data_IF_364214834359
#
_entry.id   IF_364214834359
#
_cell.length_a   1.000
_cell.length_b   1.000
_cell.length_c   1.000
_cell.angle_alpha   90.00
_cell.angle_beta   90.00
_cell.angle_gamma   90.00
#
_symmetry.space_group_name_H-M   'P 1'
#
loop_
_entity.id
_entity.type
_entity.pdbx_description
1 polymer ?
#
# COMPACT_ATOMS: atom_id res chain seq x y z
N UNK A 1 17.34 3.04 -19.66
CA UNK A 1 16.18 2.99 -19.22
C UNK A 1 16.39 4.05 -17.86
N UNK A 2 15.38 5.27 -17.83
CA UNK A 2 15.74 6.36 -16.90
C UNK A 2 14.83 5.48 -15.49
N UNK A 3 15.32 5.50 -14.02
CA UNK A 3 15.03 5.55 -12.92
C UNK A 3 13.16 6.37 -12.99
N UNK A 4 13.24 7.39 -14.01
CA UNK A 4 11.70 7.90 -14.23
C UNK A 4 10.76 6.43 -14.44
N UNK A 5 11.51 5.77 -15.42
CA UNK A 5 10.28 4.94 -16.58
C UNK A 5 10.08 3.66 -15.94
N UNK A 6 11.31 3.56 -14.68
CA UNK A 6 10.94 2.04 -13.73
C UNK A 6 10.07 2.60 -12.80
N UNK A 7 10.14 4.23 -12.20
CA UNK A 7 9.11 5.06 -11.13
C UNK A 7 7.63 5.03 -11.96
N UNK A 8 7.30 4.90 -13.02
CA UNK A 8 6.08 5.48 -14.01
C UNK A 8 5.58 4.30 -14.03
N UNK A 9 6.08 3.38 -13.71
CA UNK A 9 5.66 1.58 -13.59
C UNK A 9 5.13 1.16 -12.43
N UNK A 10 5.86 1.19 -11.23
CA UNK A 10 5.65 1.29 -9.97
C UNK A 10 4.65 2.06 -9.53
N UNK A 11 4.58 3.33 -10.21
CA UNK A 11 3.12 4.15 -10.10
C UNK A 11 2.19 3.60 -10.42
N UNK A 12 2.19 3.48 -11.99
CA UNK A 12 0.41 2.80 -12.50
C UNK A 12 0.15 1.12 -11.09
N UNK A 13 1.09 0.67 -11.13
CA UNK A 13 0.51 -0.70 -10.32
C UNK A 13 0.23 -0.47 -8.75
N UNK A 14 0.69 0.62 -7.64
CA UNK A 14 0.37 1.34 -6.96
C UNK A 14 -1.06 1.94 -7.18
N UNK A 15 -1.02 2.68 -7.71
CA UNK A 15 -2.39 3.16 -8.25
C UNK A 15 -3.83 1.50 -8.58
N UNK A 16 -3.52 0.71 -9.30
CA UNK A 16 -4.22 -0.08 -9.52
C UNK A 16 -4.87 -1.22 -8.77
N UNK A 17 -3.32 -1.20 -7.45
CA UNK A 17 -3.78 -1.75 -6.23
C UNK A 17 -4.74 -0.99 -5.19
N UNK A 18 -4.44 0.50 -5.26
CA UNK A 18 -5.10 1.03 -4.78
C UNK A 18 -6.64 1.25 -4.71
N UNK A 19 -6.60 1.01 -6.15
CA UNK A 19 -8.33 1.63 -6.69
C UNK A 19 -9.15 -0.39 -6.18
N UNK A 20 -8.34 -1.32 -6.42
CA UNK A 20 -8.52 -2.49 -6.30
C UNK A 20 -8.90 -2.66 -4.92
N UNK A 21 -7.90 -2.43 -3.97
CA UNK A 21 -8.15 -2.13 -2.53
C UNK A 21 -9.39 -0.95 -1.92
N UNK A 22 -9.77 -0.06 -2.36
CA UNK A 22 -11.08 0.60 -2.50
C UNK A 22 -12.16 -0.39 -2.84
N UNK A 23 -12.42 -0.97 -3.45
CA UNK A 23 -13.21 -1.99 -4.28
C UNK A 23 -13.33 -3.27 -3.30
N UNK A 24 -12.50 -3.54 -2.60
CA UNK A 24 -12.48 -4.73 -2.04
C UNK A 24 -12.89 -3.72 -0.27
N UNK A 25 -12.70 -3.33 0.56
CA UNK A 25 -12.80 -2.55 1.16
C UNK A 25 -14.19 -2.10 1.86
N UNK A 26 -14.23 -2.83 3.03
CA UNK A 26 -15.87 -2.91 3.56
C UNK A 26 -15.78 -1.85 4.89
N UNK A 27 -16.26 -0.72 5.04
CA UNK A 27 -17.16 0.55 5.53
C UNK A 27 -17.45 -0.45 6.92
N UNK A 28 -18.43 -0.74 6.43
CA UNK A 28 -18.93 -1.18 8.04
C UNK A 28 -18.24 -2.48 9.02
N UNK A 29 -17.50 -2.96 8.01
CA UNK A 29 -17.04 -3.88 8.80
C UNK A 29 -15.61 -3.24 9.31
N UNK A 30 -15.09 -1.79 8.71
CA UNK A 30 -13.89 -1.10 9.68
C UNK A 30 -15.01 -0.91 10.75
N UNK A 31 -15.75 0.29 10.88
CA UNK A 31 -16.35 0.83 11.97
C UNK A 31 -16.97 -0.22 12.74
N UNK A 32 -17.69 -1.34 13.00
CA UNK A 32 -17.92 -2.27 13.05
C UNK A 32 -17.01 -2.58 14.83
N UNK A 33 -15.58 -2.99 14.11
CA UNK A 33 -15.01 -3.56 14.40
C UNK A 33 -13.48 -2.73 15.28
N UNK A 34 -13.57 -1.53 14.73
CA UNK A 34 -12.53 -0.65 15.02
C UNK A 34 -12.69 0.64 16.02
N UNK A 35 -13.95 0.66 16.54
CA UNK A 35 -14.24 1.63 17.30
C UNK A 35 -14.38 0.86 18.87
N UNK A 36 -13.59 1.17 19.75
CA UNK A 36 -13.82 0.50 21.18
C UNK A 36 -14.28 1.65 22.11
N UNK A 37 -15.29 1.89 22.21
CA UNK A 37 -15.89 3.49 23.05
C UNK A 37 -17.44 3.50 23.29
N UNK A 38 -18.47 4.16 23.97
CA UNK A 38 -19.69 4.47 24.11
C UNK A 38 -19.98 5.57 22.40
N UNK A 39 -20.03 4.54 21.37
CA UNK A 39 -20.53 5.82 20.02
C UNK A 39 -20.80 4.65 19.00
N UNK A 40 -21.95 4.20 19.84
CA UNK A 40 -23.14 3.14 18.66
C UNK A 40 -23.77 3.63 17.60
N UNK A 41 -24.68 4.90 18.46
CA UNK A 41 -25.76 5.96 17.73
C UNK A 41 -25.33 6.53 16.34
N UNK A 42 -23.40 6.78 16.64
CA UNK A 42 -22.93 7.50 15.88
C UNK A 42 -21.95 6.78 14.75
N UNK A 43 -21.87 5.32 14.77
CA UNK A 43 -21.27 4.27 14.16
C UNK A 43 -23.14 4.24 13.23
N UNK A 44 -23.95 4.01 13.58
CA UNK A 44 -24.82 3.71 13.04
C UNK A 44 -25.30 4.81 12.02
N UNK A 45 -25.10 6.07 12.09
CA UNK A 45 -25.33 6.75 11.16
C UNK A 45 -24.17 6.87 9.95
N UNK A 46 -22.82 7.01 10.77
CA UNK A 46 -21.91 6.43 9.33
C UNK A 46 -22.09 5.27 8.78
N UNK A 47 -22.57 4.21 9.25
CA UNK A 47 -23.14 3.19 8.62
C UNK A 47 -24.24 3.46 7.20
N UNK A 48 -25.22 4.19 7.98
CA UNK A 48 -26.36 4.75 6.88
C UNK A 48 -25.57 5.55 5.94
N UNK A 49 -24.73 6.16 6.08
CA UNK A 49 -23.81 7.02 5.01
C UNK A 49 -22.57 6.51 4.91
N UNK A 50 -22.94 5.29 4.27
CA UNK A 50 -21.40 4.60 4.00
C UNK A 50 -20.74 4.96 2.35
N UNK A 51 -21.22 5.63 1.51
CA UNK A 51 -20.87 6.05 0.92
C UNK A 51 -20.28 7.85 0.95
N UNK A 52 -21.14 8.35 1.66
CA UNK A 52 -20.01 9.35 3.04
C UNK A 52 -19.04 9.17 3.31
N UNK A 53 -18.90 8.40 4.01
CA UNK A 53 -17.65 7.70 4.33
C UNK A 53 -16.21 7.42 3.47
N UNK A 54 -16.65 6.40 2.27
CA UNK A 54 -16.16 6.21 1.45
C UNK A 54 -15.53 6.96 0.94
N UNK A 55 -16.24 8.72 0.59
CA UNK A 55 -15.57 9.87 -0.31
C UNK A 55 -15.01 10.44 0.83
N UNK A 56 -15.44 10.20 1.73
CA UNK A 56 -14.34 11.85 2.81
C UNK A 56 -13.45 11.23 3.61
N UNK A 57 -13.43 10.08 3.65
CA UNK A 57 -12.52 9.22 4.60
C UNK A 57 -11.40 8.29 4.01
N UNK A 58 -12.11 7.10 3.58
CA UNK A 58 -11.53 6.50 2.42
C UNK A 58 -10.49 6.42 1.54
N UNK A 59 -10.85 6.89 0.51
CA UNK A 59 -10.60 7.76 -1.16
C UNK A 59 -9.68 8.31 -0.33
N UNK A 60 -9.69 9.84 0.50
CA UNK A 60 -8.28 10.62 1.10
C UNK A 60 -7.00 9.62 1.58
N UNK A 61 -7.76 8.77 2.38
CA UNK A 61 -6.98 8.36 3.09
C UNK A 61 -5.92 7.08 2.26
N UNK A 62 -6.20 6.42 0.78
CA UNK A 62 -5.90 6.04 0.31
C UNK A 62 -4.93 6.26 -0.82
N UNK A 63 -5.59 7.85 -1.09
CA UNK A 63 -4.54 8.94 -1.84
C UNK A 63 -3.39 9.31 -1.22
N UNK A 64 -3.35 9.13 0.25
CA UNK A 64 -2.25 9.31 1.05
C UNK A 64 -1.60 8.23 1.05
N UNK A 65 -1.76 7.26 1.29
CA UNK A 65 -1.26 5.73 1.06
C UNK A 65 -0.50 5.79 0.18
N UNK A 66 -0.86 5.81 -1.09
CA UNK A 66 -0.53 6.17 -2.74
C UNK A 66 0.42 6.92 -2.18
N UNK A 67 0.48 8.14 -2.13
CA UNK A 67 1.74 9.33 -2.10
C UNK A 67 2.99 8.51 -1.38
N UNK A 68 2.58 7.73 -0.35
CA UNK A 68 3.74 7.65 0.45
C UNK A 68 4.31 6.27 0.54
N UNK A 69 3.63 5.38 -0.26
CA UNK A 69 4.17 3.99 -0.93
C UNK A 69 5.14 4.65 -2.38
N UNK A 70 4.37 5.16 -3.53
CA UNK A 70 5.02 5.94 -4.42
C UNK A 70 6.65 6.50 -3.96
N UNK A 71 6.57 7.69 -2.68
CA UNK A 71 7.70 8.41 -1.95
C UNK A 71 8.48 7.78 -1.63
N UNK A 72 7.96 6.43 -0.90
CA UNK A 72 8.80 5.23 -0.37
C UNK A 72 9.68 4.76 -1.19
N UNK A 73 8.98 4.12 -2.57
CA UNK A 73 9.64 3.49 -3.56
C UNK A 73 10.85 4.57 -4.14
N UNK A 74 11.11 6.35 -4.58
CA UNK A 74 11.74 6.88 -4.52
C UNK A 74 13.12 6.11 -3.73
N UNK A 75 13.38 6.10 -2.45
CA UNK A 75 13.91 6.10 -1.88
C UNK A 75 14.69 4.62 -1.89
N UNK A 76 13.89 3.58 -2.24
CA UNK A 76 14.31 2.43 -2.29
C UNK A 76 15.44 2.34 -3.99
N UNK A 77 14.83 3.41 -5.00
CA UNK A 77 15.39 3.16 -6.14
C UNK A 77 16.94 4.06 -5.83
N UNK A 78 16.79 5.15 -4.80
CA UNK A 78 18.04 6.09 -4.15
C UNK A 78 18.95 4.69 -3.74
N UNK A 79 18.51 3.84 -3.20
CA UNK A 79 19.45 2.88 -2.62
C UNK A 79 19.78 2.00 -3.42
N UNK A 80 19.41 1.35 -4.91
CA UNK A 80 19.09 0.21 -5.90
C UNK A 80 20.71 1.58 -6.31
N UNK A 81 20.47 2.46 -6.90
CA UNK A 81 21.60 3.58 -7.53
C UNK A 81 22.57 3.33 -7.09
N UNK A 82 22.76 2.96 -5.79
CA UNK A 82 23.97 3.56 -4.78
C UNK A 82 24.70 2.10 -4.42
N UNK A 83 26.04 2.76 -4.32
CA UNK A 83 27.03 1.11 -4.00
C UNK A 83 27.00 1.10 -2.07
N UNK A 84 26.24 1.71 -1.54
CA UNK A 84 26.00 1.93 -0.15
C UNK A 84 25.32 0.75 0.48
N UNK A 85 24.97 0.48 1.99
CA UNK A 85 24.36 -0.47 2.32
C UNK A 85 22.64 -0.12 2.65
N UNK A 86 22.04 -1.25 2.45
CA UNK A 86 20.45 -0.34 2.46
C UNK A 86 20.42 0.15 4.09
N UNK A 87 21.09 -0.28 4.98
CA UNK A 87 21.11 0.31 6.45
C UNK A 87 21.72 1.88 6.57
N UNK A 88 22.49 2.09 5.40
CA UNK A 88 22.35 3.76 5.00
C UNK A 88 21.03 4.24 4.63
N UNK A 89 20.18 4.17 3.95
CA UNK A 89 19.03 4.23 3.34
C UNK A 89 17.57 3.93 4.52
N UNK A 90 17.88 3.13 5.42
CA UNK A 90 16.63 2.81 6.13
C UNK A 90 15.81 3.76 6.72
N UNK A 91 16.69 5.10 7.27
CA UNK A 91 15.78 6.26 8.11
C UNK A 91 14.67 6.54 6.63
N UNK A 92 15.09 6.97 5.77
CA UNK A 92 14.10 7.36 4.26
C UNK A 92 13.33 6.40 4.25
N UNK A 93 13.69 5.15 3.93
CA UNK A 93 12.70 4.10 3.69
C UNK A 93 11.26 3.82 4.50
N UNK A 94 11.77 3.75 6.18
CA UNK A 94 11.24 3.51 7.01
C UNK A 94 10.20 4.62 7.28
N UNK A 95 10.78 5.91 7.54
CA UNK A 95 9.97 7.35 7.85
C UNK A 95 8.60 7.14 6.63
N UNK A 96 8.51 6.35 5.58
CA UNK A 96 7.72 6.68 4.48
C UNK A 96 6.74 5.34 4.36
N UNK A 97 7.46 4.17 5.20
CA UNK A 97 6.70 3.08 5.12
C UNK A 97 5.17 3.00 5.74
N UNK A 98 4.13 2.90 5.25
CA UNK A 98 2.50 2.30 6.13
C UNK A 98 2.74 1.72 7.34
N UNK A 99 3.14 0.49 7.26
CA UNK A 99 3.29 -0.78 8.49
C UNK A 99 4.60 -0.35 9.35
N UNK A 100 5.65 -0.04 8.99
CA UNK A 100 6.70 0.96 9.62
C UNK A 100 5.88 2.10 11.34
N UNK A 101 5.21 2.76 10.00
CA UNK A 101 4.77 4.20 11.00
C UNK A 101 3.25 3.32 12.06
N UNK A 102 3.36 2.20 11.76
CA UNK A 102 1.69 1.59 12.21
C UNK A 102 2.24 1.01 13.61
N UNK A 103 3.56 0.23 13.54
CA UNK A 103 4.23 -0.22 14.49
C UNK A 103 3.50 0.29 16.18
N UNK A 104 2.97 -0.27 17.00
CA UNK A 104 2.18 0.06 18.20
C UNK A 104 3.45 0.62 18.94
N UNK A 105 3.22 1.27 19.68
CA UNK A 105 4.22 1.97 20.52
C UNK A 105 4.66 1.27 22.49
N UNK A 106 3.51 0.28 22.52
CA UNK A 106 3.94 -1.35 23.25
C UNK A 106 4.44 -2.38 22.98
N UNK A 107 4.47 -2.04 21.65
CA UNK A 107 5.23 -2.97 21.24
C UNK A 107 6.52 -3.73 21.45
N UNK A 108 7.34 -4.73 22.89
CA UNK A 108 8.38 -4.62 23.11
C UNK A 108 9.46 -4.33 21.86
N UNK A 109 10.43 -3.83 22.15
CA UNK A 109 11.88 -3.36 21.41
C UNK A 109 12.45 -4.64 20.52
N UNK A 110 12.39 -6.00 21.05
CA UNK A 110 12.84 -6.61 20.29
C UNK A 110 12.45 -7.13 19.37
N UNK A 111 10.96 -7.42 19.56
CA UNK A 111 9.53 -7.72 18.61
C UNK A 111 9.62 -6.62 17.82
N UNK A 112 9.96 -5.20 17.93
CA UNK A 112 9.91 -3.79 16.88
C UNK A 112 11.03 -4.06 15.96
N UNK A 113 12.20 -4.52 16.65
CA UNK A 113 13.50 -4.91 15.75
C UNK A 113 13.05 -5.34 14.49
N UNK A 114 12.96 -6.85 14.95
CA UNK A 114 12.17 -8.03 13.94
C UNK A 114 11.48 -8.22 13.04
N UNK A 115 10.08 -6.59 13.39
CA UNK A 115 9.60 -6.36 12.07
C UNK A 115 10.03 -5.28 11.22
N UNK A 116 10.48 -4.46 11.80
CA UNK A 116 11.57 -3.44 10.53
C UNK A 116 12.73 -4.17 10.30
N UNK A 117 13.46 -4.99 10.44
CA UNK A 117 14.19 -5.99 9.82
C UNK A 117 13.48 -6.69 8.66
N UNK A 118 12.22 -7.31 9.20
CA UNK A 118 11.74 -8.07 8.05
C UNK A 118 10.98 -6.79 7.06
N UNK A 119 10.63 -5.72 7.35
CA UNK A 119 10.12 -4.79 6.42
C UNK A 119 11.49 -4.22 5.49
N UNK A 120 12.37 -4.03 5.52
CA UNK A 120 13.82 -3.49 5.67
C UNK A 120 14.20 -4.65 4.40
N UNK A 121 14.75 -5.98 5.02
CA UNK A 121 14.64 -6.71 4.16
C UNK A 121 13.97 -7.31 2.71
N UNK A 122 12.34 -6.65 2.63
CA UNK A 122 11.83 -6.76 1.33
C UNK A 122 11.89 -5.49 0.41
N UNK A 123 12.56 -4.39 1.37
CA UNK A 123 12.79 -3.13 0.73
C UNK A 123 14.11 -3.46 -0.17
N UNK A 124 14.90 -4.28 0.48
CA UNK A 124 16.44 -4.56 -0.31
C UNK A 124 16.24 -5.10 -1.23
N UNK A 125 15.08 -6.54 -1.68
CA UNK A 125 15.22 -7.07 -2.42
C UNK A 125 14.35 -6.66 -3.64
N UNK A 126 13.31 -5.45 -3.34
CA UNK A 126 12.87 -4.84 -4.34
C UNK A 126 13.62 -3.60 -5.21
N UNK A 127 14.79 -3.43 -4.10
CA UNK A 127 15.55 -2.40 -4.60
C UNK A 127 16.95 -3.38 -5.70
N UNK A 128 17.25 -4.41 -4.84
CA UNK A 128 17.97 -4.97 -6.28
C UNK A 128 17.26 -5.91 -7.31
N UNK A 129 16.08 -6.14 -7.17
CA UNK A 129 15.54 -6.39 -8.48
C UNK A 129 15.07 -5.43 -9.43
N UNK A 130 15.40 -4.13 -9.45
CA UNK A 130 15.03 -2.66 -9.73
C UNK A 130 16.46 -2.83 -10.57
N UNK A 131 17.95 -3.08 -10.10
CA UNK A 131 18.84 -2.63 -10.83
C UNK A 131 18.99 -3.09 -12.30
N UNK A 132 18.78 -4.32 -12.65
CA UNK A 132 19.10 -3.97 -14.33
C UNK A 132 17.97 -3.37 -15.03
N UNK A 133 16.73 -3.03 -14.42
CA UNK A 133 15.61 -2.42 -15.17
C UNK A 133 16.08 -0.86 -15.23
N UNK A 134 16.88 -0.61 -13.92
CA UNK A 134 17.55 1.27 -13.97
C UNK A 134 18.59 1.12 -15.04
N UNK A 135 19.20 -0.06 -14.82
CA UNK A 135 20.89 -0.36 -16.16
C UNK A 135 20.38 -0.62 -17.41
N UNK A 136 19.27 -1.04 -17.46
CA UNK A 136 19.38 -1.47 -19.08
C UNK A 136 18.96 0.01 -19.92
N UNK A 137 19.49 -0.25 -20.98
CA UNK A 137 19.31 1.08 -21.91
C UNK A 137 18.69 1.92 -22.72
N UNK A 138 17.03 0.80 -22.67
CA UNK A 138 16.04 1.04 -22.94
C UNK A 138 15.09 2.25 -22.33
N UNK A 139 14.89 3.66 -23.10
CA UNK A 139 14.09 3.82 -22.57
C UNK A 139 12.64 4.10 -22.07
N UNK A 140 11.83 3.03 -23.00
CA UNK A 140 10.71 2.46 -22.26
C UNK A 140 10.52 1.48 -21.35
N UNK A 141 10.07 1.35 -20.56
CA UNK A 141 9.29 0.33 -19.00
C UNK A 141 10.00 -1.06 -20.20
N UNK A 142 8.72 -1.23 -20.71
CA UNK A 142 8.42 -2.69 -21.47
C UNK A 142 9.92 -3.13 -22.18
N UNK A 143 10.53 -2.33 -23.28
CA UNK A 143 11.61 -2.27 -23.61
C UNK A 143 12.22 -3.13 -23.16
N UNK A 144 12.40 -2.11 -22.00
CA UNK A 144 13.89 -2.54 -20.55
C UNK A 144 13.72 -4.14 -19.98
N UNK A 145 12.50 -4.36 -19.82
CA UNK A 145 11.50 -5.39 -18.89
C UNK A 145 12.01 -6.35 -19.98
N UNK A 146 11.91 -6.54 -21.37
CA UNK A 146 11.85 -7.67 -22.27
C UNK A 146 13.16 -7.77 -22.37
N UNK A 147 14.32 -6.89 -22.28
CA UNK A 147 15.94 -6.93 -22.44
C UNK A 147 16.64 -7.53 -21.61
N UNK A 148 16.30 -7.34 -20.21
CA UNK A 148 16.60 -7.91 -19.13
C UNK A 148 16.18 -8.80 -18.04
N UNK A 149 15.02 -9.53 -18.63
CA UNK A 149 14.03 -10.23 -18.37
C UNK A 149 13.20 -11.20 -19.08
N UNK A 150 13.51 -12.77 -18.48
CA UNK A 150 12.70 -13.50 -19.74
C UNK A 150 10.83 -13.22 -18.61
N UNK A 151 10.05 -14.00 -19.38
CA UNK A 151 8.76 -14.18 -19.28
C UNK A 151 8.77 -14.49 -17.33
N UNK A 152 9.04 -15.89 -17.01
CA UNK A 152 9.25 -17.14 -16.06
C UNK A 152 9.43 -15.89 -15.04
N UNK A 153 11.07 -14.71 -15.01
CA UNK A 153 11.63 -14.06 -14.58
C UNK A 153 10.46 -12.87 -14.23
N UNK A 154 9.76 -12.37 -15.04
CA UNK A 154 9.30 -11.21 -14.70
C UNK A 154 8.10 -11.48 -14.01
N UNK A 155 7.20 -12.55 -14.67
CA UNK A 155 5.90 -13.62 -13.71
C UNK A 155 6.47 -13.71 -12.24
N UNK A 156 7.52 -14.18 -12.31
CA UNK A 156 7.74 -14.48 -10.85
C UNK A 156 8.33 -13.51 -9.20
N UNK A 157 8.73 -12.00 -10.45
CA UNK A 157 9.08 -11.11 -9.85
C UNK A 157 7.29 -10.03 -9.05
N UNK A 158 6.66 -10.54 -10.08
CA UNK A 158 5.62 -9.94 -9.98
C UNK A 158 4.87 -10.80 -8.41
N UNK A 159 4.75 -11.59 -8.23
CA UNK A 159 4.14 -13.10 -7.36
C UNK A 159 5.19 -12.82 -6.09
N UNK A 160 6.27 -12.57 -6.36
CA UNK A 160 7.29 -12.41 -5.27
C UNK A 160 7.03 -11.05 -4.83
N UNK A 161 7.17 -10.07 -5.31
CA UNK A 161 7.41 -8.41 -4.65
C UNK A 161 6.33 -7.56 -4.53
N UNK A 162 4.97 -8.07 -5.45
CA UNK A 162 3.89 -7.51 -4.91
C UNK A 162 2.84 -8.02 -4.03
N UNK A 163 3.07 -9.08 -3.23
CA UNK A 163 2.65 -9.45 -1.90
C UNK A 163 3.33 -8.51 -0.83
N UNK A 164 2.25 -7.87 -0.47
CA UNK A 164 2.79 -6.84 0.73
C UNK A 164 2.07 -7.12 1.87
N UNK A 165 0.67 -7.86 1.68
CA UNK A 165 0.16 -8.64 2.77
C UNK A 165 0.55 -9.15 3.69
N UNK A 166 1.19 -10.15 2.93
CA UNK A 166 1.55 -11.77 3.34
C UNK A 166 2.13 -11.26 4.82
N UNK A 167 3.89 -11.29 4.81
CA UNK A 167 4.55 -11.15 5.55
C UNK A 167 4.25 -9.90 7.57
N UNK A 168 3.40 -9.22 6.54
CA UNK A 168 2.63 -8.37 7.66
C UNK A 168 1.19 -9.15 8.12
N UNK A 169 0.43 -9.97 8.21
CA UNK A 169 -1.02 -10.85 8.68
C UNK A 169 -0.05 -11.28 10.13
N UNK A 170 1.04 -11.51 10.15
CA UNK A 170 1.93 -12.59 11.29
C UNK A 170 2.02 -11.23 12.59
N UNK A 171 1.75 -10.07 11.93
CA UNK A 171 1.87 -8.43 13.02
C UNK A 171 0.53 -7.79 13.04
N UNK A 172 -0.16 -8.48 12.25
CA UNK A 172 -1.44 -7.66 13.09
C UNK A 172 -1.94 -6.81 14.20
N UNK A 173 -1.22 -7.07 15.30
CA UNK A 173 -1.62 -7.43 16.36
C UNK A 173 -0.60 -6.30 16.80
N UNK A 174 0.31 -6.16 16.26
CA UNK A 174 1.93 -5.96 16.63
C UNK A 174 1.23 -3.89 16.04
N UNK A 175 0.40 -3.77 14.66
CA UNK A 175 0.26 -2.54 13.77
C UNK A 175 -1.11 -2.23 14.40
N UNK A 176 -0.91 -0.49 13.96
CA UNK A 176 -2.16 -0.24 14.23
C UNK A 176 -2.09 0.90 12.85
N UNK A 177 -3.46 0.46 12.03
CA UNK A 177 -3.73 1.54 11.42
C UNK A 177 -5.16 2.12 11.51
N UNK A 178 -5.08 3.61 12.04
CA UNK A 178 -6.20 4.05 12.19
C UNK A 178 -6.27 5.71 11.97
N UNK A 179 -7.42 6.00 11.67
CA UNK A 179 -7.89 7.11 11.22
C UNK A 179 -8.48 7.71 12.09
N UNK A 180 -8.96 9.04 12.31
CA UNK A 180 -9.91 10.32 13.14
C UNK A 180 -10.84 10.54 12.12
N UNK A 181 -12.32 10.56 12.50
CA UNK A 181 -13.19 10.69 11.94
C UNK A 181 -13.70 11.56 12.45
N UNK A 182 -13.92 12.93 11.97
CA UNK A 182 -15.02 13.84 12.43
C UNK A 182 -16.10 13.68 12.10
N UNK A 183 -17.15 13.17 12.76
CA UNK A 183 -18.49 13.01 11.95
C UNK A 183 -19.89 14.18 11.49
N UNK A 184 -19.43 15.50 12.27
CA UNK A 184 -19.54 16.77 11.46
C UNK A 184 -19.08 17.12 9.89
N UNK A 185 -18.03 16.52 9.34
CA UNK A 185 -17.15 16.52 8.75
C UNK A 185 -17.75 15.87 7.07
N UNK A 186 -17.77 14.36 7.66
CA UNK A 186 -18.21 12.92 7.01
C UNK A 186 -19.80 13.61 6.88
N UNK A 187 -20.59 13.82 7.82
CA UNK A 187 -21.88 13.98 7.61
C UNK A 187 -22.58 14.90 6.52
N UNK A 188 -22.29 16.26 7.09
CA UNK A 188 -22.78 17.29 6.57
C UNK A 188 -23.99 17.75 6.44
N UNK A 189 -24.58 18.78 6.59
CA UNK A 189 -26.11 18.95 6.29
C UNK A 189 -26.76 19.36 7.66
N UNK A 190 -28.22 19.10 7.77
CA UNK A 190 -28.72 19.57 8.98
C UNK A 190 -28.34 18.46 10.20
N UNK A 191 -27.50 17.30 9.69
CA UNK A 191 -26.87 16.45 10.90
C UNK A 191 -25.58 17.21 11.11
N UNK A 192 -24.78 18.38 10.99
CA UNK A 192 -24.10 19.06 11.03
C UNK A 192 -24.33 19.68 12.43
N UNK A 193 -25.40 20.59 11.76
CA UNK A 193 -26.25 21.33 12.76
C UNK A 193 -26.62 20.74 14.57
N UNK A 194 -26.81 19.37 14.33
CA UNK A 194 -26.57 18.70 15.30
C UNK A 194 -25.39 17.66 16.07
N UNK A 195 -24.68 18.37 15.21
CA UNK A 195 -22.88 17.91 15.40
C UNK A 195 -22.34 18.50 15.52
N UNK A 196 -22.31 19.99 16.58
CA UNK A 196 -21.43 20.48 17.31
C UNK A 196 -21.94 19.85 18.97
N UNK A 197 -20.91 19.15 19.17
CA UNK A 197 -20.55 18.39 20.53
C UNK A 197 -20.78 16.83 19.73
N UNK A 198 -20.32 16.29 18.54
CA UNK A 198 -20.16 15.28 18.97
C UNK A 198 -19.02 14.55 18.56
N UNK A 199 -17.84 13.96 19.82
CA UNK A 199 -17.08 13.70 20.07
C UNK A 199 -16.07 13.07 18.47
N UNK A 200 -15.51 13.75 18.32
CA UNK A 200 -14.09 12.78 16.98
C UNK A 200 -14.44 11.15 17.59
N UNK A 201 -14.43 10.57 16.29
CA UNK A 201 -14.36 8.55 16.62
C UNK A 201 -12.42 8.37 16.13
N UNK A 202 -12.08 8.00 16.44
CA UNK A 202 -10.73 6.76 15.72
C UNK A 202 -11.64 5.42 15.88
N UNK A 203 -11.31 5.38 14.91
CA UNK A 203 -11.09 3.96 13.83
C UNK A 203 -10.03 3.08 13.25
N UNK A 204 -9.82 1.87 13.98
CA UNK A 204 -8.52 1.33 13.46
C UNK A 204 -9.21 0.57 12.83
N UNK A 205 -8.67 0.15 11.65
CA UNK A 205 -9.08 -1.17 10.65
C UNK A 205 -7.66 -1.46 9.92
N UNK A 206 -6.53 -2.04 10.56
CA UNK A 206 -6.11 -2.76 10.53
C UNK A 206 -6.33 -3.91 9.68
N UNK A 207 -6.99 -4.74 10.34
CA UNK A 207 -7.72 -6.00 9.79
C UNK A 207 -8.46 -6.08 8.58
N UNK A 208 -8.74 -5.01 8.66
CA UNK A 208 -9.98 -4.77 7.46
C UNK A 208 -9.01 -4.22 6.14
N UNK A 209 -8.36 -3.57 6.67
CA UNK A 209 -7.20 -2.94 5.42
C UNK A 209 -6.28 -4.10 5.22
N UNK A 210 -5.76 -5.06 5.36
CA UNK A 210 -4.49 -6.26 5.66
C UNK A 210 -5.69 -7.08 4.64
N UNK A 211 -6.94 -7.07 4.99
CA UNK A 211 -7.81 -8.44 3.90
C UNK A 211 -8.11 -7.47 2.54
N UNK A 212 -8.41 -6.45 2.64
CA UNK A 212 -8.88 -5.68 0.99
C UNK A 212 -7.47 -5.57 0.39
N UNK A 213 -6.51 -4.98 1.00
CA UNK A 213 -4.83 -5.23 0.35
C UNK A 213 -4.79 -6.62 -0.27
N UNK A 214 -5.10 -7.63 0.39
CA UNK A 214 -5.03 -8.95 0.18
C UNK A 214 -5.81 -9.74 -0.96
N UNK A 215 -6.68 -9.39 -1.11
CA UNK A 215 -7.99 -9.44 -1.80
C UNK A 215 -6.96 -8.31 -3.60
N UNK A 216 -7.09 -7.50 -3.36
CA UNK A 216 -6.40 -6.49 -4.70
C UNK A 216 -5.27 -6.92 -5.05
N UNK A 217 -4.24 -7.69 -4.13
CA UNK A 217 -3.21 -7.73 -4.78
C UNK A 217 -3.23 -9.27 -5.70
N UNK A 218 -4.45 -9.92 -5.19
CA UNK A 218 -4.82 -11.19 -6.29
C UNK A 218 -5.37 -10.57 -7.41
N UNK A 219 -6.05 -9.60 -7.67
CA UNK A 219 -6.42 -8.93 -8.53
C UNK A 219 -5.16 -8.34 -9.49
N UNK A 220 -4.66 -7.79 -9.24
CA UNK A 220 -3.44 -6.89 -9.93
C UNK A 220 -2.56 -7.70 -10.21
N UNK A 221 -1.90 -8.87 -9.32
CA UNK A 221 -0.90 -10.01 -9.46
C UNK A 221 -1.25 -10.38 -10.95
N UNK A 222 -2.98 -10.65 -10.90
CA UNK A 222 -3.34 -11.46 -12.40
C UNK A 222 -3.53 -10.71 -13.14
N UNK A 223 -3.69 -8.94 -13.02
CA UNK A 223 -3.58 -8.48 -14.18
C UNK A 223 -2.23 -8.10 -15.21
N UNK A 224 -1.46 -7.94 -14.26
CA UNK A 224 0.06 -7.98 -14.21
C UNK A 224 0.66 -8.85 -15.04
N UNK A 225 0.51 -10.35 -14.51
CA UNK A 225 0.87 -11.10 -14.98
C UNK A 225 -0.22 -11.40 -16.40
N UNK A 226 -1.29 -11.19 -16.60
CA UNK A 226 -1.59 -11.01 -18.08
C UNK A 226 -0.97 -10.03 -19.06
N UNK A 227 -0.70 -9.11 -18.43
CA UNK A 227 -0.24 -8.13 -19.25
C UNK A 227 1.19 -8.03 -19.81
N UNK A 228 1.97 -8.84 -19.04
CA UNK A 228 3.64 -9.51 -19.15
C UNK A 228 3.47 -10.34 -20.01
N UNK A 229 2.34 -11.48 -20.58
CA UNK A 229 1.77 -12.33 -21.45
C UNK A 229 1.64 -11.55 -22.85
N UNK A 230 1.29 -10.48 -22.82
CA UNK A 230 0.58 -9.69 -23.54
C UNK A 230 2.31 -9.43 -24.36
N UNK A 231 2.89 -8.85 -23.20
CA UNK A 231 4.13 -8.16 -24.04
C UNK A 231 5.18 -9.01 -24.83
N UNK A 232 5.27 -10.47 -24.09
CA UNK A 232 6.18 -11.44 -24.37
C UNK A 232 6.05 -12.29 -25.33
N UNK A 233 4.22 -12.32 -25.57
CA UNK A 233 3.90 -12.93 -26.75
C UNK A 233 3.98 -12.29 -27.80
N UNK A 234 3.54 -10.74 -27.93
CA UNK A 234 3.78 -9.76 -29.28
C UNK A 234 5.08 -10.15 -29.44
N UNK A 235 6.25 -10.93 -29.20
CA UNK A 235 7.17 -11.04 -29.51
C UNK A 235 7.62 -12.09 -30.38
N UNK A 236 7.00 -13.17 -30.62
CA UNK A 236 6.73 -14.25 -31.29
C UNK A 236 5.12 -14.42 -32.30
N UNK A 237 6.13 -13.50 -33.41
CA UNK A 237 5.43 -13.02 -34.40
C UNK A 237 6.47 -13.07 -35.78
N UNK A 238 6.41 -13.30 -37.16
CA UNK A 238 7.43 -14.06 -38.21
C UNK A 238 8.21 -12.67 -38.88
#
# INVERSE_FOLDING_TARGET
>A
MTRAAVRAGFDRFVNDAVEATAEHFDVARALRRGIDGPGGSVVDHLLNDSDAVRKRVVEPELATYRRRVVAQFDAILDFAESDADIDAHRESILERDPFARGIRSDVPAERREAIVEGLLERHRRLGEAAVPLIEAPEDDFWDAVRSTLDRETAERLVEERFVITGPVREHTDAIEMSTTIDPGDVLGGLGGLLGRGIPTLTVEYTDEAIRAMGEAEQVVIAEAKREIGRRFDTSEGP
#
